data_IF_856337649800
#
_entry.id   IF_856337649800
#
_cell.length_a   1.000
_cell.length_b   1.000
_cell.length_c   1.000
_cell.angle_alpha   90.00
_cell.angle_beta   90.00
_cell.angle_gamma   90.00
#
_symmetry.space_group_name_H-M   'P 1'
#
loop_
_entity.id
_entity.type
_entity.pdbx_description
1 polymer ?
#
# COMPACT_ATOMS: atom_id res chain seq x y z
N UNK A 1 -15.77 17.07 5.31
CA UNK A 1 -16.56 16.09 4.79
C UNK A 1 -16.35 14.86 5.83
N UNK A 2 -17.18 13.93 6.65
CA UNK A 2 -16.77 13.37 7.47
C UNK A 2 -16.39 11.81 7.25
N UNK A 3 -15.65 11.05 7.87
CA UNK A 3 -15.09 10.02 7.16
C UNK A 3 -15.75 8.98 6.65
N UNK A 4 -16.63 8.50 7.45
CA UNK A 4 -18.09 7.46 6.94
C UNK A 4 -18.73 8.13 5.68
N UNK A 5 -18.15 9.66 5.56
CA UNK A 5 -19.02 9.89 3.84
C UNK A 5 -17.94 9.93 2.95
N UNK A 6 -16.77 10.32 2.95
CA UNK A 6 -15.77 9.64 2.46
C UNK A 6 -15.47 7.84 2.02
N UNK A 7 -15.96 7.13 3.12
CA UNK A 7 -15.76 5.92 2.90
C UNK A 7 -16.90 5.43 2.04
N UNK A 8 -18.09 5.83 2.12
CA UNK A 8 -19.39 5.38 1.29
C UNK A 8 -19.16 6.34 -0.15
N UNK A 9 -18.69 6.86 -0.65
CA UNK A 9 -18.14 7.48 -1.51
C UNK A 9 -17.26 7.26 -2.38
N UNK A 10 -16.25 6.00 -1.61
CA UNK A 10 -14.94 5.57 -1.79
C UNK A 10 -14.96 4.17 -2.16
N UNK A 11 -16.15 3.41 -1.52
CA UNK A 11 -16.51 1.98 -1.22
C UNK A 11 -16.55 1.29 -2.53
N UNK A 12 -17.06 1.75 -3.54
CA UNK A 12 -17.59 0.89 -4.74
C UNK A 12 -16.06 0.62 -5.74
N UNK A 13 -16.13 -0.67 -5.43
CA UNK A 13 -14.62 -1.55 -6.26
C UNK A 13 -13.51 -1.09 -5.41
N UNK A 14 -13.57 -0.46 -4.45
CA UNK A 14 -12.27 -0.29 -3.32
C UNK A 14 -11.59 -2.03 -3.24
N UNK A 15 -10.54 -1.38 -3.06
CA UNK A 15 -9.55 -2.85 -2.41
C UNK A 15 -9.41 -2.42 -1.20
N UNK A 16 -9.42 -3.98 -0.13
CA UNK A 16 -9.01 -3.51 0.88
C UNK A 16 -8.23 -2.48 1.64
N UNK A 17 -6.73 -2.31 0.79
CA UNK A 17 -6.00 -1.63 0.86
C UNK A 17 -6.54 -0.18 0.57
N UNK A 18 -7.15 0.37 -0.43
CA UNK A 18 -8.14 1.38 -0.49
C UNK A 18 -8.58 2.14 1.11
N UNK A 19 -9.52 1.23 1.90
CA UNK A 19 -9.78 1.49 2.76
C UNK A 19 -9.36 1.49 4.23
N UNK A 20 -7.80 0.94 4.02
CA UNK A 20 -6.61 1.36 4.70
C UNK A 20 -6.50 2.52 5.02
N UNK A 21 -6.30 3.22 4.06
CA UNK A 21 -5.78 4.23 3.19
C UNK A 21 -6.58 5.49 3.93
N UNK A 22 -7.65 5.07 3.44
CA UNK A 22 -9.40 6.22 4.05
C UNK A 22 -9.30 6.42 5.75
N UNK A 23 -9.20 5.28 6.00
CA UNK A 23 -8.85 4.57 7.59
C UNK A 23 -8.29 5.18 8.08
N UNK A 24 -7.18 6.06 7.40
CA UNK A 24 -5.41 6.36 7.82
C UNK A 24 -4.83 4.88 8.96
N UNK A 25 -5.21 3.80 8.68
CA UNK A 25 -4.56 2.74 9.83
C UNK A 25 -3.30 1.74 8.89
N UNK A 26 -1.97 2.33 9.28
CA UNK A 26 -0.52 2.20 8.84
C UNK A 26 -0.90 0.51 9.30
N UNK A 27 -0.86 -0.33 10.36
CA UNK A 27 -0.99 -1.69 10.25
C UNK A 27 -1.87 -2.69 9.38
N UNK A 28 -3.54 -1.83 9.11
CA UNK A 28 -3.91 -2.72 8.36
C UNK A 28 -3.13 -2.16 6.70
N UNK A 29 -2.86 -1.59 6.37
CA UNK A 29 -1.78 -1.25 5.02
C UNK A 29 -1.01 -2.37 4.55
N UNK A 30 0.26 -2.19 6.14
CA UNK A 30 1.45 -3.05 5.97
C UNK A 30 1.15 -4.55 5.92
N UNK A 31 -0.17 -5.27 6.38
CA UNK A 31 -0.81 -5.92 6.29
C UNK A 31 -0.99 -6.90 4.98
N UNK A 32 -1.28 -5.66 4.26
CA UNK A 32 -2.24 -6.32 3.27
C UNK A 32 -1.07 -5.76 2.20
N UNK A 33 -0.03 -4.93 2.62
CA UNK A 33 1.19 -4.90 1.39
C UNK A 33 2.24 -6.33 1.56
N UNK A 34 2.20 -6.83 3.06
CA UNK A 34 2.65 -8.00 3.26
C UNK A 34 2.02 -9.20 2.69
N UNK A 35 0.47 -9.29 2.06
CA UNK A 35 -0.21 -10.19 1.84
C UNK A 35 -0.07 -9.80 0.56
N UNK A 36 1.17 -9.16 -0.69
CA UNK A 36 1.06 -8.80 -2.08
C UNK A 36 -0.18 -8.01 -2.28
N UNK A 37 -0.91 -7.47 -1.45
CA UNK A 37 -2.39 -6.02 -2.03
C UNK A 37 -1.26 -5.35 -3.07
N UNK A 38 -1.98 -5.12 -4.21
CA UNK A 38 -1.86 -4.27 -5.32
C UNK A 38 -2.39 -2.89 -5.49
N UNK A 39 -1.83 -1.95 -4.76
CA UNK A 39 -1.88 -0.64 -4.51
C UNK A 39 -1.98 -0.05 -5.94
N UNK A 40 -1.86 -0.05 -6.82
CA UNK A 40 -2.24 0.08 -8.44
C UNK A 40 -3.51 0.14 -8.55
N UNK A 41 -4.15 -0.48 -8.13
CA UNK A 41 -5.50 -0.74 -8.19
C UNK A 41 -6.36 -0.12 -7.88
N UNK A 42 -6.91 0.60 -9.45
CA UNK A 42 -8.06 1.72 -8.67
C UNK A 42 -9.57 1.33 -8.54
N UNK A 43 -10.80 2.19 -7.81
CA UNK A 43 -11.85 2.23 -7.34
C UNK A 43 -12.43 2.15 -8.58
N UNK A 44 -13.80 2.21 -8.74
CA UNK A 44 -14.86 2.19 -9.57
C UNK A 44 -14.89 3.89 -10.03
N UNK A 45 -14.02 4.76 -9.29
CA UNK A 45 -14.61 5.85 -9.66
C UNK A 45 -12.58 6.69 -9.78
N UNK A 46 -12.20 5.39 -10.52
CA UNK A 46 -10.17 5.82 -10.86
C UNK A 46 -9.82 6.61 -9.87
N UNK A 47 -10.38 6.12 -8.88
CA UNK A 47 -9.22 6.50 -7.39
C UNK A 47 -8.30 5.38 -6.81
N UNK A 48 -7.01 5.45 -7.17
CA UNK A 48 -5.98 4.52 -6.31
C UNK A 48 -5.49 5.13 -4.95
N UNK A 49 -5.31 3.99 -4.15
CA UNK A 49 -4.92 3.95 -2.47
C UNK A 49 -3.82 5.43 -2.61
N UNK A 50 -2.93 5.08 -3.32
CA UNK A 50 -2.14 6.60 -3.35
C UNK A 50 -2.96 7.72 -3.91
N UNK A 51 -3.54 7.54 -4.71
CA UNK A 51 -4.38 9.20 -4.97
C UNK A 51 -5.25 9.75 -3.52
N UNK A 52 -5.81 8.80 -2.63
CA UNK A 52 -6.63 9.35 -1.60
C UNK A 52 -5.43 9.02 -0.28
N UNK A 53 -4.20 8.62 -0.16
CA UNK A 53 -3.47 8.70 0.99
C UNK A 53 -3.08 9.51 1.33
N UNK A 54 -2.83 10.21 2.35
CA UNK A 54 -2.17 11.63 3.16
C UNK A 54 -0.93 11.80 3.12
N UNK A 55 -0.40 12.77 2.81
CA UNK A 55 0.85 13.29 2.42
C UNK A 55 1.84 12.09 3.39
N UNK A 56 1.36 12.04 4.73
CA UNK A 56 2.14 11.23 5.86
C UNK A 56 2.28 9.54 4.98
N UNK A 57 1.39 9.11 5.00
CA UNK A 57 1.04 7.82 4.64
C UNK A 57 1.39 7.33 3.03
N UNK A 58 1.16 8.25 2.62
CA UNK A 58 2.02 7.99 0.87
C UNK A 58 3.31 7.51 1.08
N UNK A 59 4.34 8.09 1.92
CA UNK A 59 5.52 8.00 1.68
C UNK A 59 5.80 6.24 2.23
N UNK A 60 4.74 5.62 3.20
CA UNK A 60 4.95 4.73 3.75
C UNK A 60 4.36 3.27 2.76
N UNK A 61 3.39 3.95 2.14
CA UNK A 61 2.96 2.99 1.00
C UNK A 61 3.86 2.76 0.03
N UNK A 62 4.61 3.75 -0.31
CA UNK A 62 5.40 3.71 -1.42
C UNK A 62 6.59 2.50 -0.81
N UNK A 63 7.50 3.18 0.23
CA UNK A 63 8.42 2.28 1.18
C UNK A 63 7.56 0.37 1.07
N UNK A 64 6.66 0.73 1.54
CA UNK A 64 5.83 -0.79 1.82
C UNK A 64 5.81 -1.65 0.60
N UNK A 65 5.62 -0.82 -0.79
CA UNK A 65 5.87 -1.42 -1.68
C UNK A 65 7.52 -1.99 -2.21
N UNK A 66 8.04 -1.32 -2.29
CA UNK A 66 9.50 -1.69 -2.32
C UNK A 66 10.34 -2.54 -0.94
N UNK A 67 10.02 -2.30 0.06
CA UNK A 67 9.89 -2.96 1.16
C UNK A 67 9.74 -4.79 1.02
N UNK A 68 9.80 -5.06 0.10
CA UNK A 68 9.15 -6.60 -0.29
C UNK A 68 10.49 -6.86 -1.14
N UNK A 69 11.81 -5.61 -1.74
CA UNK A 69 12.36 -5.68 -2.66
C UNK A 69 13.71 -5.83 -1.39
N UNK A 70 13.54 -5.34 -0.53
CA UNK A 70 14.74 -4.98 0.73
C UNK A 70 14.99 -7.32 0.69
N UNK A 71 14.15 -7.84 0.91
CA UNK A 71 14.01 -8.91 1.45
C UNK A 71 14.69 -9.85 0.09
N UNK A 72 15.13 -9.32 -0.61
CA UNK A 72 15.50 -10.12 -1.90
C UNK A 72 16.97 -9.89 -1.93
N UNK A 73 17.44 -8.19 -1.83
CA UNK A 73 18.73 -7.61 -1.70
C UNK A 73 19.89 -7.85 -0.75
N UNK A 74 19.27 -8.98 0.17
CA UNK A 74 19.98 -9.65 1.30
C UNK A 74 20.48 -11.05 0.97
N UNK A 75 20.01 -11.59 -0.03
CA UNK A 75 20.34 -12.97 -0.73
C UNK A 75 21.16 -12.64 -1.49
N UNK A 76 21.45 -11.99 -2.29
CA UNK A 76 22.33 -11.44 -3.54
C UNK A 76 24.21 -11.20 -3.39
N UNK A 77 24.44 -10.64 -2.04
CA UNK A 77 25.32 -10.03 -1.71
C UNK A 77 26.52 -11.06 -1.17
N UNK A 78 26.27 -12.31 -0.91
CA UNK A 78 26.55 -13.47 -0.39
C UNK A 78 27.37 -14.30 -1.21
N UNK A 79 27.04 -14.69 -2.95
CA UNK A 79 27.90 -15.62 -3.53
C UNK A 79 28.92 -14.86 -5.06
N UNK A 80 29.41 -13.80 -4.18
CA UNK A 80 31.01 -13.68 -5.20
C UNK A 80 32.14 -13.83 -4.26
N UNK A 81 32.35 -15.03 -3.85
CA UNK A 81 33.33 -15.19 -3.22
C UNK A 81 33.10 -16.64 -3.25
N UNK A 82 33.82 -17.51 -4.51
CA UNK A 82 34.23 -18.46 -4.75
C UNK A 82 35.55 -18.25 -6.47
N UNK A 83 36.67 -18.06 -5.37
CA UNK A 83 37.73 -18.28 -6.64
C UNK A 83 37.81 -18.05 -7.64
#
# INVERSE_FOLDING_TARGET
>A
PSLLTTLSYHAQGATPLLFSVITENLEAAQLLLAARAQPDIPNKRGKTPLDLASPLLAPSLLAAQQGVLAAIADLAEADVCFI
#
